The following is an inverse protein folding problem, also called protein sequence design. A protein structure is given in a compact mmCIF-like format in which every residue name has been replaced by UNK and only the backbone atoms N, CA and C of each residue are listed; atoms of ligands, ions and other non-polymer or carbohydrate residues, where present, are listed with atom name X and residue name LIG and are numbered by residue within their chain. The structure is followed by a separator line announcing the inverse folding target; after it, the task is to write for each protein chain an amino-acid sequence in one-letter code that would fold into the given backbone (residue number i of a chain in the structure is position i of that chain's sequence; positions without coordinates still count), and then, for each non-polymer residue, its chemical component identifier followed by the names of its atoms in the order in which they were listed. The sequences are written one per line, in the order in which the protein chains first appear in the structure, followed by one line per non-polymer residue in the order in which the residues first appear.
data_IF_290614883264
#
_entry.id   IF_290614883264
#
_cell.length_a   1.000
_cell.length_b   1.000
_cell.length_c   1.000
_cell.angle_alpha   90.00
_cell.angle_beta   90.00
_cell.angle_gamma   90.00
#
_symmetry.space_group_name_H-M   'P 1'
#
loop_
_entity.id
_entity.type
_entity.pdbx_description
1 polymer ?
#
# COMPACT_ATOMS: atom_id res chain seq x y z
N UNK A 1 41.00 26.06 -26.30
CA UNK A 1 40.73 24.47 -26.60
C UNK A 1 39.52 24.31 -26.94
N UNK A 2 39.36 23.49 -27.40
CA UNK A 2 38.06 22.80 -28.29
C UNK A 2 37.15 21.99 -27.25
N UNK A 3 36.21 21.69 -27.55
CA UNK A 3 35.17 20.73 -26.30
C UNK A 3 35.57 19.59 -26.47
N UNK A 4 35.33 18.74 -25.51
CA UNK A 4 35.98 17.34 -25.60
C UNK A 4 34.74 16.36 -26.76
N UNK A 5 35.06 15.57 -26.87
CA UNK A 5 34.45 14.86 -27.55
C UNK A 5 33.53 13.77 -27.16
N UNK A 6 32.39 13.53 -27.86
CA UNK A 6 31.27 12.47 -27.59
C UNK A 6 31.24 11.07 -26.59
N UNK A 7 31.07 10.79 -25.69
CA UNK A 7 31.27 9.02 -25.63
C UNK A 7 30.74 8.55 -26.31
N UNK A 8 31.74 7.03 -26.23
CA UNK A 8 31.50 6.18 -27.65
C UNK A 8 30.39 5.23 -27.13
N UNK A 9 29.34 5.25 -27.94
CA UNK A 9 28.10 4.30 -28.19
C UNK A 9 29.14 2.76 -27.94
N UNK A 10 28.38 1.91 -26.66
CA UNK A 10 28.94 0.79 -26.59
C UNK A 10 28.02 0.09 -27.12
N UNK A 11 28.00 -1.39 -28.23
CA UNK A 11 27.48 -2.01 -29.39
C UNK A 11 26.29 -2.61 -28.66
N UNK A 12 25.41 -2.74 -29.46
CA UNK A 12 24.47 -3.31 -29.12
C UNK A 12 24.13 -4.79 -28.46
N UNK A 13 22.91 -4.94 -27.20
CA UNK A 13 22.57 -6.02 -26.97
C UNK A 13 21.72 -6.57 -27.82
N UNK A 14 21.89 -7.42 -28.25
CA UNK A 14 20.99 -8.51 -28.54
C UNK A 14 20.26 -8.27 -27.83
N UNK A 15 18.68 -7.96 -28.23
CA UNK A 15 17.16 -8.25 -27.67
C UNK A 15 16.97 -9.59 -26.80
N UNK A 16 16.79 -9.74 -25.80
CA UNK A 16 16.29 -11.19 -25.40
C UNK A 16 14.70 -10.56 -25.45
N UNK A 17 14.55 -11.63 -26.29
CA UNK A 17 12.86 -11.74 -26.07
C UNK A 17 12.34 -12.41 -24.71
N UNK A 18 11.27 -11.38 -24.10
CA UNK A 18 10.48 -11.75 -23.09
C UNK A 18 10.28 -13.36 -22.67
N UNK A 19 10.76 -14.03 -21.78
CA UNK A 19 9.96 -15.31 -21.56
C UNK A 19 8.32 -15.12 -21.57
N UNK A 20 8.26 -16.47 -22.76
CA UNK A 20 6.19 -16.26 -22.50
C UNK A 20 6.04 -16.22 -21.10
N UNK A 21 5.23 -15.45 -20.50
CA UNK A 21 4.20 -15.63 -19.66
C UNK A 21 3.07 -16.95 -19.98
N UNK A 22 3.38 -18.15 -20.26
CA UNK A 22 3.04 -19.05 -19.81
C UNK A 22 2.79 -19.80 -18.43
N UNK A 23 2.05 -19.22 -17.83
CA UNK A 23 1.06 -19.87 -16.56
C UNK A 23 -0.20 -19.22 -16.29
N UNK A 24 -0.78 -19.63 -16.93
CA UNK A 24 -2.56 -19.66 -16.70
C UNK A 24 -2.63 -20.26 -15.18
N UNK A 25 -2.59 -18.83 -13.88
CA UNK A 25 -4.19 -19.39 -13.11
C UNK A 25 -4.58 -18.49 -12.39
N UNK A 26 -4.42 -16.84 -12.53
CA UNK A 26 -4.98 -16.01 -12.28
C UNK A 26 -5.76 -15.16 -12.81
N UNK A 27 -5.70 -15.77 -14.16
CA UNK A 27 -7.36 -14.65 -14.95
C UNK A 27 -8.59 -15.33 -14.98
N UNK A 28 -8.64 -16.23 -13.66
CA UNK A 28 -10.12 -16.83 -13.62
C UNK A 28 -10.84 -16.34 -12.14
N UNK A 29 -10.02 -15.23 -11.43
CA UNK A 29 -10.96 -14.88 -10.67
C UNK A 29 -12.25 -13.61 -11.06
N UNK A 30 -11.97 -13.06 -12.06
CA UNK A 30 -12.61 -12.47 -12.99
C UNK A 30 -13.47 -12.67 -14.00
N UNK A 31 -14.02 -14.36 -14.42
CA UNK A 31 -14.40 -14.92 -14.72
C UNK A 31 -15.20 -15.73 -14.08
N UNK A 32 -15.42 -15.48 -12.76
CA UNK A 32 -16.25 -16.50 -11.72
C UNK A 32 -17.50 -15.41 -11.90
N UNK A 33 -18.88 -15.24 -12.45
CA UNK A 33 -19.54 -14.44 -12.34
C UNK A 33 -20.45 -13.91 -11.12
N UNK A 34 -20.48 -14.75 -9.97
CA UNK A 34 -20.46 -14.99 -8.96
C UNK A 34 -19.67 -14.07 -7.99
N UNK A 35 -18.34 -13.92 -8.10
CA UNK A 35 -17.32 -13.23 -7.38
C UNK A 35 -17.78 -11.69 -8.39
N UNK A 36 -18.15 -11.40 -9.29
CA UNK A 36 -18.05 -9.89 -10.12
C UNK A 36 -19.32 -9.44 -9.06
N UNK A 37 -20.63 -10.51 -9.37
CA UNK A 37 -21.38 -9.86 -8.45
C UNK A 37 -21.56 -9.55 -7.11
N UNK A 38 -20.77 -9.84 -6.27
CA UNK A 38 -19.94 -10.08 -4.74
C UNK A 38 -19.95 -8.48 -5.03
N UNK A 39 -18.66 -8.30 -5.82
CA UNK A 39 -18.07 -7.16 -6.19
C UNK A 39 -18.51 -5.68 -6.12
N UNK A 40 -19.48 -6.00 -7.01
CA UNK A 40 -20.22 -5.07 -7.58
C UNK A 40 -21.35 -4.84 -6.50
N UNK A 41 -21.94 -5.81 -5.54
CA UNK A 41 -22.93 -5.41 -5.11
C UNK A 41 -22.13 -4.71 -3.27
N UNK A 42 -20.81 -5.08 -2.95
CA UNK A 42 -19.89 -4.23 -2.38
C UNK A 42 -19.53 -2.81 -2.69
N UNK A 43 -19.48 -2.45 -3.87
CA UNK A 43 -18.82 -1.41 -4.56
C UNK A 43 -19.96 -0.39 -4.64
N UNK A 44 -21.25 -0.75 -4.86
CA UNK A 44 -22.32 -0.02 -4.83
C UNK A 44 -22.73 0.73 -4.48
N UNK A 45 -22.50 1.03 -2.77
CA UNK A 45 -22.45 2.08 -2.00
C UNK A 45 -21.60 3.17 -2.26
N UNK A 46 -20.67 3.10 -2.44
CA UNK A 46 -19.58 3.76 -2.73
C UNK A 46 -19.91 4.67 -3.92
N UNK A 47 -20.04 4.25 -5.02
CA UNK A 47 -20.78 4.37 -6.45
C UNK A 47 -21.67 5.48 -6.17
N UNK A 48 -22.88 5.28 -5.45
CA UNK A 48 -23.67 6.39 -5.15
C UNK A 48 -23.64 6.94 -4.27
N UNK A 49 -22.71 7.37 -3.11
CA UNK A 49 -22.41 7.90 -2.24
C UNK A 49 -23.39 7.58 -1.29
N UNK A 50 -23.59 6.51 -0.91
CA UNK A 50 -24.50 5.81 0.20
C UNK A 50 -23.50 5.28 1.60
N UNK A 51 -22.75 6.27 1.89
CA UNK A 51 -21.85 6.24 3.05
C UNK A 51 -21.95 5.09 4.40
N UNK A 52 -23.48 5.32 4.59
CA UNK A 52 -24.24 4.85 5.64
C UNK A 52 -24.11 3.98 5.26
N UNK A 53 -24.60 2.98 4.35
CA UNK A 53 -24.52 1.81 3.94
C UNK A 53 -23.19 0.63 3.57
N UNK A 54 -22.12 1.75 3.91
CA UNK A 54 -20.77 1.06 3.90
C UNK A 54 -20.31 0.67 5.41
N UNK A 55 -20.99 2.08 6.24
CA UNK A 55 -20.57 1.55 7.72
C UNK A 55 -21.29 2.58 8.14
N UNK A 56 -22.36 2.43 8.96
CA UNK A 56 -23.11 3.35 9.64
C UNK A 56 -22.54 5.02 10.38
N UNK A 57 -21.26 4.68 10.95
CA UNK A 57 -20.33 5.68 11.25
C UNK A 57 -19.94 6.63 10.52
N UNK A 58 -19.88 6.01 9.23
CA UNK A 58 -19.17 6.71 7.85
C UNK A 58 -18.92 7.92 7.59
N UNK A 59 -20.74 8.21 7.59
CA UNK A 59 -20.92 9.91 7.62
C UNK A 59 -20.35 10.45 8.57
N UNK A 60 -20.41 10.24 9.41
CA UNK A 60 -19.85 11.05 11.12
C UNK A 60 -18.39 11.32 10.89
N UNK A 61 -17.69 10.09 10.64
CA UNK A 61 -16.20 10.07 10.61
C UNK A 61 -15.55 11.37 9.54
N UNK A 62 -16.54 11.08 8.34
CA UNK A 62 -16.61 12.45 7.46
C UNK A 62 -16.55 13.63 7.27
N UNK A 63 -17.72 14.14 8.39
CA UNK A 63 -18.11 15.08 8.90
C UNK A 63 -16.64 15.64 10.02
N UNK A 64 -16.11 14.63 10.54
CA UNK A 64 -14.82 15.19 11.53
C UNK A 64 -14.28 15.56 10.85
N UNK A 65 -13.71 14.55 9.40
CA UNK A 65 -12.37 14.65 8.49
C UNK A 65 -12.87 16.19 8.39
N UNK A 66 -13.51 16.84 7.41
CA UNK A 66 -14.45 17.89 7.09
C UNK A 66 -13.84 18.73 8.18
N UNK A 67 -14.63 19.01 9.35
CA UNK A 67 -14.53 20.12 10.42
C UNK A 67 -13.09 20.39 10.45
N UNK A 68 -12.12 19.96 10.01
CA UNK A 68 -10.80 19.87 10.42
C UNK A 68 -9.82 20.13 9.01
N UNK A 69 -10.68 20.70 7.96
CA UNK A 69 -10.22 21.05 6.61
C UNK A 69 -9.70 20.38 6.02
N UNK A 70 -9.69 18.70 6.16
CA UNK A 70 -9.68 17.90 5.08
C UNK A 70 -10.40 17.79 3.85
N UNK A 71 -11.13 18.57 3.13
CA UNK A 71 -11.67 18.50 1.91
C UNK A 71 -11.57 19.89 1.57
N UNK A 72 -10.72 20.82 2.49
CA UNK A 72 -10.10 22.29 1.91
C UNK A 72 -8.45 21.89 1.44
N UNK A 73 -8.05 21.04 2.12
CA UNK A 73 -6.79 20.70 1.30
C UNK A 73 -6.70 20.25 -0.11
N UNK A 74 -6.15 20.99 -1.21
CA UNK A 74 -5.75 19.73 -2.13
C UNK A 74 -4.89 18.69 -2.53
N UNK A 75 -4.96 17.96 -2.92
CA UNK A 75 -3.60 16.52 -2.65
C UNK A 75 -3.98 15.96 -4.03
N UNK A 76 -2.50 16.10 -4.78
CA UNK A 76 -2.66 15.41 -5.88
C UNK A 76 -3.48 15.52 -7.38
N UNK A 77 -4.57 14.76 -7.17
CA UNK A 77 -5.81 14.63 -8.27
C UNK A 77 -7.55 15.31 -7.64
N UNK A 78 -7.33 15.12 -6.25
CA UNK A 78 -8.33 15.79 -5.69
C UNK A 78 -8.19 16.59 -4.42
N UNK A 79 -9.14 16.51 -3.48
CA UNK A 79 -8.99 17.46 -2.17
C UNK A 79 -8.38 15.84 -0.85
N UNK A 80 -7.85 16.25 -0.27
CA UNK A 80 -7.46 15.07 0.91
C UNK A 80 -8.29 14.26 1.27
N UNK A 81 -9.75 14.99 1.51
CA UNK A 81 -10.29 13.83 2.22
C UNK A 81 -11.21 13.25 1.23
N UNK A 82 -10.92 13.41 0.03
CA UNK A 82 -10.92 12.21 -1.35
C UNK A 82 -10.31 11.04 -1.32
N UNK A 83 -8.87 11.60 -1.27
CA UNK A 83 -7.72 10.69 -1.09
C UNK A 83 -8.56 9.84 -0.04
N UNK A 84 -8.14 10.29 1.21
CA UNK A 84 -8.90 9.34 2.79
C UNK A 84 -9.96 8.44 2.43
N UNK A 85 -10.94 8.86 1.77
CA UNK A 85 -11.97 7.83 1.75
C UNK A 85 -11.91 7.20 0.36
N UNK A 86 -11.14 7.31 -0.89
CA UNK A 86 -10.31 6.35 -1.61
C UNK A 86 -9.81 5.40 -1.27
N UNK A 87 -8.45 5.34 -0.62
CA UNK A 87 -7.69 4.39 0.27
C UNK A 87 -8.50 3.68 1.73
N UNK A 88 -9.47 4.34 2.27
CA UNK A 88 -10.94 3.61 3.04
C UNK A 88 -11.61 2.68 1.88
N UNK A 89 -11.97 3.00 0.67
CA UNK A 89 -12.62 2.02 0.11
C UNK A 89 -12.10 1.05 -0.89
N UNK A 90 -11.22 1.37 -0.99
CA UNK A 90 -10.05 0.54 -1.70
C UNK A 90 -9.83 -0.84 -0.49
N UNK A 91 -9.47 -0.05 0.72
CA UNK A 91 -9.38 -1.43 1.99
C UNK A 91 -10.58 -2.14 2.52
N UNK A 92 -12.03 -1.45 2.02
CA UNK A 92 -13.04 -2.08 2.35
C UNK A 92 -13.47 -3.22 1.33
N UNK A 93 -13.24 -2.60 -0.03
CA UNK A 93 -13.30 -3.52 -1.11
C UNK A 93 -12.10 -4.97 -1.02
N UNK A 94 -10.95 -4.87 -0.86
CA UNK A 94 -10.01 -6.12 -0.85
C UNK A 94 -10.16 -6.17 0.97
N UNK A 95 -11.37 -6.35 1.62
CA UNK A 95 -12.52 -7.23 2.62
C UNK A 95 -10.88 -6.94 3.90
N UNK A 96 -10.36 -5.72 4.26
CA UNK A 96 -9.52 -6.20 5.26
C UNK A 96 -10.27 -5.89 6.70
N UNK A 97 -9.50 -6.06 7.90
CA UNK A 97 -10.28 -5.34 9.11
C UNK A 97 -10.65 -4.16 8.81
N UNK A 98 -11.56 -3.98 9.98
CA UNK A 98 -12.31 -2.64 10.00
C UNK A 98 -11.65 -1.68 10.88
N UNK A 99 -10.76 -2.29 11.63
CA UNK A 99 -10.12 -1.46 12.34
C UNK A 99 -8.36 -0.64 11.33
N UNK A 100 -7.95 -1.70 10.51
CA UNK A 100 -7.37 -1.30 9.05
C UNK A 100 -8.17 -0.38 8.20
N UNK A 101 -9.19 0.03 8.45
CA UNK A 101 -9.45 0.30 6.93
C UNK A 101 -9.91 1.76 7.95
N UNK A 102 -10.57 1.81 8.78
CA UNK A 102 -10.82 3.01 9.54
C UNK A 102 -9.49 3.52 9.84
N UNK A 103 -8.22 3.04 10.13
CA UNK A 103 -6.53 3.17 10.10
C UNK A 103 -6.09 4.21 8.75
N UNK A 104 -7.00 3.78 7.58
CA UNK A 104 -6.71 3.97 6.60
C UNK A 104 -7.51 5.68 5.83
N UNK A 105 -8.63 5.45 6.49
CA UNK A 105 -9.35 6.59 6.68
C UNK A 105 -8.92 8.26 7.51
N UNK A 106 -7.85 7.75 8.49
CA UNK A 106 -7.81 8.45 9.31
C UNK A 106 -5.93 8.12 9.44
N UNK A 107 -5.08 7.95 8.42
CA UNK A 107 -3.57 7.27 8.57
C UNK A 107 -2.51 8.88 8.32
N UNK A 108 -3.23 9.79 8.25
CA UNK A 108 -2.75 11.26 8.94
C UNK A 108 -2.48 11.83 9.56
N UNK A 109 -3.97 11.54 10.28
CA UNK A 109 -4.32 12.17 11.64
C UNK A 109 -3.51 13.06 12.28
N UNK A 110 -1.90 12.49 12.63
CA UNK A 110 -1.34 12.98 13.38
C UNK A 110 -0.01 13.84 12.97
N UNK A 111 -0.10 14.04 11.71
CA UNK A 111 1.38 14.05 10.54
C UNK A 111 1.65 12.96 10.49
N UNK A 112 2.52 12.59 9.05
CA UNK A 112 3.33 11.57 9.08
C UNK A 112 4.56 11.63 8.37
N UNK A 113 5.42 10.50 7.59
CA UNK A 113 6.82 10.68 7.63
C UNK A 113 6.56 11.14 5.83
N UNK A 114 5.79 11.51 5.33
CA UNK A 114 5.36 11.47 4.15
C UNK A 114 4.92 13.12 3.60
N UNK A 115 4.47 13.73 4.43
CA UNK A 115 3.52 15.19 4.88
C UNK A 115 2.96 15.68 5.65
N UNK A 116 3.41 16.79 6.04
CA UNK A 116 2.94 17.85 7.15
C UNK A 116 1.74 18.16 6.59
N UNK A 117 0.80 17.41 6.86
CA UNK A 117 -0.76 17.86 7.18
C UNK A 117 -1.45 16.70 8.17
N UNK A 118 -0.76 17.79 9.12
CA UNK A 118 -1.66 17.39 10.32
C UNK A 118 -2.98 18.05 10.51
N UNK A 119 -3.98 17.17 10.48
CA UNK A 119 -4.90 17.29 11.19
C UNK A 119 -5.42 17.68 12.33
N UNK A 120 -4.97 16.90 13.44
CA UNK A 120 -5.20 16.86 14.30
C UNK A 120 -3.81 17.01 15.26
N UNK A 121 -3.58 17.60 16.37
CA UNK A 121 -2.95 17.89 17.08
C UNK A 121 -2.52 16.74 18.06
N UNK A 122 -1.04 15.87 17.96
CA UNK A 122 -0.78 14.60 18.10
C UNK A 122 -0.63 14.25 19.82
N UNK A 123 -0.46 15.28 20.65
CA UNK A 123 -0.88 15.65 22.00
C UNK A 123 -2.34 15.34 22.47
N UNK A 124 -3.38 16.40 21.86
CA UNK A 124 -4.53 16.46 22.70
C UNK A 124 -5.46 15.45 21.69
N UNK A 125 -5.34 15.30 20.30
CA UNK A 125 -6.21 14.77 19.36
C UNK A 125 -6.27 13.27 19.80
N UNK A 126 -5.05 12.60 20.33
CA UNK A 126 -5.63 10.96 20.22
C UNK A 126 -6.89 10.38 20.65
N UNK A 127 -7.26 10.99 21.83
CA UNK A 127 -8.49 10.91 22.62
C UNK A 127 -9.91 11.06 21.80
N UNK A 128 -9.46 12.18 21.24
CA UNK A 128 -10.79 12.48 20.12
C UNK A 128 -11.00 11.35 19.26
N UNK A 129 -9.86 11.18 18.59
CA UNK A 129 -9.90 10.48 17.50
C UNK A 129 -10.49 8.98 17.88
N UNK A 130 -9.26 8.45 19.14
CA UNK A 130 -9.92 7.35 19.48
C UNK A 130 -11.59 7.17 20.26
N UNK A 131 -12.39 8.24 20.87
CA UNK A 131 -13.83 8.32 20.45
C UNK A 131 -14.46 8.20 19.36
N UNK A 132 -13.88 8.51 18.34
CA UNK A 132 -14.59 8.15 16.92
C UNK A 132 -14.55 6.88 16.38
N UNK A 133 -13.23 6.22 16.24
CA UNK A 133 -12.57 5.41 15.70
C UNK A 133 -12.90 3.78 16.77
N UNK A 134 -12.29 4.08 18.03
CA UNK A 134 -12.44 3.06 19.12
C UNK A 134 -11.00 2.73 19.03
N UNK A 135 -10.60 1.72 19.92
CA UNK A 135 -8.99 1.66 20.24
C UNK A 135 -7.85 0.94 19.69
N UNK A 136 -8.41 0.14 18.34
CA UNK A 136 -7.83 -0.73 18.15
C UNK A 136 -7.39 0.15 16.76
N UNK A 137 -8.29 0.83 16.17
CA UNK A 137 -7.75 1.46 15.16
C UNK A 137 -6.98 2.87 15.25
N UNK A 138 -7.34 3.49 16.48
CA UNK A 138 -6.59 4.64 17.28
C UNK A 138 -5.12 4.00 16.89
N UNK A 139 -5.05 3.14 17.80
CA UNK A 139 -3.46 2.36 18.14
C UNK A 139 -3.03 2.39 16.53
N UNK A 140 -3.83 1.65 15.74
CA UNK A 140 -2.63 1.86 14.29
C UNK A 140 -2.61 2.57 13.65
N UNK A 141 -3.84 3.66 13.56
CA UNK A 141 -3.47 5.66 13.21
C UNK A 141 -2.13 5.81 13.76
N UNK A 142 -2.29 6.17 15.39
CA UNK A 142 -0.96 6.21 15.96
C UNK A 142 0.52 5.61 15.13
N UNK A 143 0.62 4.33 15.58
CA UNK A 143 1.98 3.56 15.15
C UNK A 143 1.84 3.94 13.40
N UNK A 144 1.35 3.78 12.91
CA UNK A 144 1.00 4.55 11.02
C UNK A 144 1.91 5.62 11.17
N UNK A 145 1.27 6.90 12.11
CA UNK A 145 1.74 8.05 12.04
C UNK A 145 2.95 8.36 12.55
N UNK A 146 3.89 6.92 13.22
CA UNK A 146 5.15 7.83 14.02
C UNK A 146 6.17 6.51 13.76
N UNK A 147 5.89 5.33 12.90
CA UNK A 147 6.83 4.35 12.20
C UNK A 147 7.17 5.05 11.34
N UNK A 148 8.72 5.17 10.90
CA UNK A 148 9.34 5.01 9.98
C UNK A 148 9.00 4.40 8.54
N UNK A 149 7.85 4.47 8.31
CA UNK A 149 7.97 3.58 6.55
C UNK A 149 8.59 3.58 5.71
N UNK A 150 8.79 4.77 5.61
CA UNK A 150 9.79 4.87 4.02
C UNK A 150 11.37 3.27 4.49
N UNK A 151 11.96 3.96 4.93
CA UNK A 151 13.30 2.48 5.24
C UNK A 151 12.53 1.48 5.88
N UNK A 152 11.64 1.29 6.61
CA UNK A 152 10.87 -0.19 6.73
C UNK A 152 10.25 -0.69 5.92
N UNK A 153 9.60 -0.36 4.93
CA UNK A 153 8.96 -0.69 3.60
C UNK A 153 9.76 -0.93 2.55
N UNK A 154 10.42 -0.22 2.22
CA UNK A 154 11.21 -0.22 0.87
C UNK A 154 12.59 -0.86 1.07
N UNK A 155 13.44 0.22 1.94
CA UNK A 155 14.45 -0.87 2.12
C UNK A 155 14.80 -2.07 3.05
N UNK A 156 13.72 -2.14 4.00
CA UNK A 156 14.14 -3.43 4.89
C UNK A 156 13.54 -4.52 4.28
N UNK A 157 12.23 -4.61 3.34
CA UNK A 157 11.61 -5.04 3.13
C UNK A 157 11.90 -5.55 1.31
N UNK A 158 11.23 -4.87 0.67
CA UNK A 158 10.90 -4.96 -0.93
C UNK A 158 12.31 -4.89 -1.47
N UNK A 159 13.12 -3.71 -1.23
CA UNK A 159 14.81 -4.48 -1.72
C UNK A 159 15.61 -5.56 -1.08
N UNK A 160 15.06 -5.59 -0.58
CA UNK A 160 15.54 -6.94 0.13
C UNK A 160 15.28 -7.80 -0.85
N UNK A 161 14.30 -8.27 -1.45
CA UNK A 161 14.03 -9.20 -2.40
C UNK A 161 14.05 -8.74 -4.24
N UNK A 162 14.89 -9.91 -4.76
CA UNK A 162 14.63 -10.02 -6.13
C UNK A 162 13.14 -10.41 -6.84
N UNK A 163 12.51 -9.92 -7.63
CA UNK A 163 11.12 -10.10 -8.31
C UNK A 163 11.01 -11.74 -8.26
N UNK A 164 11.74 -12.54 -9.09
CA UNK A 164 11.59 -13.71 -9.39
C UNK A 164 12.21 -14.25 -7.61
N UNK A 165 12.95 -14.42 -6.73
CA UNK A 165 13.16 -14.89 -5.89
C UNK A 165 11.70 -14.50 -4.84
N UNK A 166 10.68 -13.36 -4.86
CA UNK A 166 10.18 -13.33 -4.27
C UNK A 166 8.71 -13.90 -4.87
N UNK A 167 8.61 -14.50 -5.99
CA UNK A 167 7.70 -15.47 -6.37
C UNK A 167 7.81 -16.48 -5.87
N UNK A 168 9.54 -17.06 -6.29
CA UNK A 168 9.68 -18.74 -6.01
C UNK A 168 9.08 -18.43 -4.08
N UNK A 169 9.35 -17.81 -3.43
CA UNK A 169 9.13 -17.65 -1.83
C UNK A 169 8.00 -17.87 -1.63
N UNK A 170 7.01 -16.88 -2.47
CA UNK A 170 5.27 -17.38 -2.35
C UNK A 170 5.08 -18.43 -2.57
N UNK A 171 4.89 -18.97 -3.46
CA UNK A 171 4.58 -20.77 -4.09
C UNK A 171 5.11 -21.26 -3.13
N UNK A 172 6.58 -21.45 -2.86
CA UNK A 172 6.68 -22.09 -1.58
C UNK A 172 6.06 -22.69 -0.37
N UNK A 173 5.92 -21.00 0.47
CA UNK A 173 5.26 -20.72 1.33
C UNK A 173 4.09 -21.30 1.59
N UNK A 174 2.68 -21.00 -0.07
CA UNK A 174 1.83 -21.62 -0.29
C UNK A 174 1.32 -22.96 -0.18
N UNK A 175 2.53 -23.64 -0.58
CA UNK A 175 2.90 -24.89 -0.70
C UNK A 175 2.53 -25.45 1.11
N UNK A 176 3.55 -25.14 1.70
CA UNK A 176 4.30 -25.40 3.41
C UNK A 176 2.51 -25.12 3.76
N UNK A 177 2.22 -24.03 3.54
CA UNK A 177 0.54 -23.84 4.28
C UNK A 177 -0.66 -24.64 4.15
N UNK A 178 -0.29 -25.25 2.56
CA UNK A 178 -1.12 -26.10 2.19
C UNK A 178 -0.95 -27.72 2.86
N UNK A 179 0.50 -28.26 2.79
CA UNK A 179 1.03 -29.79 3.88
C UNK A 179 0.67 -29.40 5.02
N UNK A 180 0.81 -28.49 5.68
CA UNK A 180 0.57 -28.45 7.46
C UNK A 180 -0.76 -28.52 7.51
N UNK A 181 -1.71 -27.93 6.63
CA UNK A 181 -3.09 -28.20 6.57
C UNK A 181 -3.79 -29.14 6.67
N UNK A 182 -2.49 -30.16 5.42
CA UNK A 182 -3.23 -31.82 5.47
C UNK A 182 -1.94 -32.78 5.93
N UNK A 183 -1.35 -32.59 6.30
CA UNK A 183 -0.36 -33.67 7.22
C UNK A 183 0.05 -33.44 8.04
N UNK A 184 -0.20 -32.18 8.81
CA UNK A 184 0.28 -31.19 10.60
C UNK A 184 1.50 -31.09 10.38
N UNK A 185 2.25 -31.64 9.41
CA UNK A 185 4.03 -30.99 9.18
C UNK A 185 4.30 -29.54 8.93
N UNK A 186 5.48 -28.93 9.74
CA UNK A 186 5.49 -27.83 9.54
C UNK A 186 7.64 -27.66 9.54
N UNK A 187 8.06 -26.94 9.01
CA UNK A 187 9.33 -27.10 8.65
C UNK A 187 10.34 -26.03 9.04
N UNK A 188 10.70 -25.51 9.75
CA UNK A 188 11.55 -23.85 10.16
C UNK A 188 12.31 -23.75 8.97
N UNK A 189 13.29 -24.81 8.61
CA UNK A 189 14.35 -24.98 7.67
C UNK A 189 13.96 -24.41 6.31
N UNK A 190 12.84 -24.14 6.18
CA UNK A 190 12.66 -23.66 4.49
C UNK A 190 13.21 -22.39 3.98
N UNK A 191 13.95 -22.23 3.40
CA UNK A 191 15.00 -21.32 2.41
C UNK A 191 13.84 -19.41 3.00
N UNK A 192 12.81 -19.91 2.34
CA UNK A 192 11.62 -19.17 2.30
C UNK A 192 11.51 -18.34 3.50
N UNK A 193 11.23 -19.14 4.65
CA UNK A 193 11.17 -18.78 5.80
C UNK A 193 12.16 -18.08 6.72
N UNK A 194 13.42 -18.33 6.81
CA UNK A 194 14.80 -18.16 7.20
C UNK A 194 14.47 -16.81 6.34
N UNK A 195 14.58 -16.60 5.30
CA UNK A 195 15.01 -15.11 4.70
C UNK A 195 13.47 -14.03 5.24
N UNK A 196 12.25 -14.38 5.10
CA UNK A 196 11.14 -13.78 5.46
C UNK A 196 11.71 -13.27 7.74
N UNK A 197 11.77 -14.93 8.14
CA UNK A 197 12.08 -14.14 9.87
C UNK A 197 14.10 -13.13 9.57
N UNK A 198 14.34 -13.43 8.65
CA UNK A 198 15.57 -12.51 8.93
C UNK A 198 15.09 -11.07 8.89
N UNK A 199 14.56 -10.73 7.51
CA UNK A 199 13.83 -9.36 7.59
C UNK A 199 13.00 -9.02 9.25
N UNK A 200 11.81 -9.83 9.01
CA UNK A 200 10.76 -9.36 9.66
C UNK A 200 11.06 -10.48 11.04
N UNK A 201 11.60 -10.27 12.27
CA UNK A 201 11.50 -11.70 13.28
C UNK A 201 10.40 -11.85 13.48
N UNK A 202 9.59 -13.38 14.11
CA UNK A 202 8.88 -13.98 14.83
C UNK A 202 8.30 -12.53 15.74
N UNK A 203 8.97 -12.09 16.69
CA UNK A 203 8.44 -11.00 17.60
C UNK A 203 8.31 -9.62 17.17
N UNK A 204 9.14 -9.56 16.06
CA UNK A 204 8.61 -8.25 14.89
C UNK A 204 10.11 -7.07 14.95
N UNK A 205 10.24 -5.83 14.81
CA UNK A 205 11.23 -4.89 14.76
C UNK A 205 10.75 -3.91 15.41
N UNK A 206 12.15 -3.31 15.87
CA UNK A 206 12.30 -2.20 16.66
C UNK A 206 12.75 -1.22 15.59
N UNK A 207 11.99 -0.40 15.67
CA UNK A 207 12.18 1.18 14.74
C UNK A 207 12.37 2.52 15.57
N UNK A 208 12.93 3.55 15.06
CA UNK A 208 12.83 4.39 15.84
C UNK A 208 11.79 5.35 15.29
N UNK A 209 11.02 6.06 16.43
CA UNK A 209 9.96 6.97 16.50
C UNK A 209 10.39 8.01 15.69
N UNK A 210 9.66 8.98 14.72
CA UNK A 210 10.17 9.76 13.52
C UNK A 210 10.74 11.31 14.36
N UNK A 211 9.79 11.62 15.23
CA UNK A 211 10.20 12.71 16.12
C UNK A 211 10.89 12.84 16.95
N UNK A 212 11.14 11.63 17.98
CA UNK A 212 11.34 11.44 19.16
C UNK A 212 12.65 10.60 19.21
N UNK A 213 12.63 9.79 18.56
CA UNK A 213 13.88 8.41 17.72
C UNK A 213 13.93 7.80 19.30
N UNK A 214 13.19 8.02 19.84
CA UNK A 214 12.11 6.59 21.27
C UNK A 214 12.54 5.05 20.00
N UNK A 215 13.10 4.11 20.98
CA UNK A 215 12.43 2.64 20.37
C UNK A 215 10.74 2.48 20.73
N UNK A 216 10.28 1.83 19.02
CA UNK A 216 8.93 1.61 18.72
C UNK A 216 8.76 -0.13 18.30
N UNK A 217 8.49 -0.54 18.95
CA UNK A 217 8.39 -2.35 18.77
C UNK A 217 7.13 -2.32 17.90
N UNK A 218 7.42 -2.86 16.35
CA UNK A 218 6.80 -3.00 15.40
C UNK A 218 6.46 -4.88 15.39
N UNK A 219 4.76 -5.19 15.58
CA UNK A 219 5.16 -6.70 15.56
C UNK A 219 4.83 -7.25 14.12
N UNK A 220 5.02 -8.60 13.62
CA UNK A 220 4.92 -8.68 12.11
C UNK A 220 3.53 -8.57 11.58
N UNK A 221 2.59 -8.63 12.25
CA UNK A 221 1.08 -8.68 11.86
C UNK A 221 1.18 -6.97 11.42
N UNK A 222 1.86 -5.90 12.72
CA UNK A 222 1.81 -4.28 12.08
C UNK A 222 2.34 -3.75 10.82
N UNK A 223 3.86 -4.71 10.87
CA UNK A 223 4.66 -4.57 9.44
C UNK A 223 3.42 -4.75 8.33
N UNK A 224 2.92 -6.15 8.59
CA UNK A 224 1.85 -6.53 7.25
C UNK A 224 0.67 -5.92 6.52
N UNK A 225 0.28 -4.60 8.08
CA UNK A 225 -0.85 -4.01 7.96
C UNK A 225 -0.33 -2.32 7.16
N UNK A 226 1.04 -2.37 7.26
CA UNK A 226 1.40 -0.97 7.15
C UNK A 226 2.00 -1.28 5.43
N UNK A 227 2.86 -2.66 5.04
CA UNK A 227 2.47 -2.49 3.49
C UNK A 227 1.34 -2.48 3.07
N UNK A 228 0.45 -3.24 3.39
CA UNK A 228 -0.90 -3.52 2.85
C UNK A 228 -1.76 -1.57 2.14
N UNK A 229 -1.47 -0.95 3.82
CA UNK A 229 -1.90 0.44 3.78
C UNK A 229 -0.88 0.82 2.74
N UNK A 230 0.22 0.93 2.28
CA UNK A 230 0.68 1.38 1.75
C UNK A 230 0.63 0.80 0.42
N UNK A 231 0.47 0.13 0.12
CA UNK A 231 0.06 -0.49 -1.40
C UNK A 231 -1.38 0.16 -1.61
N UNK A 232 -2.50 0.45 -0.99
CA UNK A 232 -3.88 1.27 -0.64
C UNK A 232 -3.42 2.49 -1.35
N UNK A 233 -2.73 3.13 -0.44
CA UNK A 233 -1.65 4.37 -0.50
C UNK A 233 -1.73 5.05 -2.20
N UNK A 234 -0.41 4.16 -2.43
CA UNK A 234 0.04 3.96 -3.79
C UNK A 234 -1.18 3.77 -5.06
N UNK A 235 -1.66 2.74 -4.80
CA UNK A 235 -2.97 2.69 -5.66
C UNK A 235 -3.92 3.64 -5.87
N UNK A 236 -4.44 4.61 -5.15
CA UNK A 236 -5.19 5.65 -4.91
C UNK A 236 -4.51 6.93 -6.15
N UNK A 237 -3.41 6.57 -6.18
CA UNK A 237 -1.65 7.85 -6.60
C UNK A 237 -1.33 7.25 -8.28
N UNK A 238 -1.71 6.49 -8.11
CA UNK A 238 -0.88 5.23 -9.29
C UNK A 238 -2.33 5.72 -11.19
N UNK A 239 -1.67 6.75 -11.68
CA UNK A 239 -2.12 6.74 -12.90
C UNK A 239 -1.44 6.40 -14.04
N UNK A 240 -2.26 6.08 -15.29
CA UNK A 240 -2.00 5.85 -16.51
C UNK A 240 -0.79 6.87 -17.00
N UNK A 241 -1.64 8.39 -16.71
CA UNK A 241 -0.17 9.02 -17.19
C UNK A 241 1.07 9.28 -16.72
N UNK A 242 1.96 8.64 -15.51
CA UNK A 242 3.22 8.19 -14.95
C UNK A 242 3.56 6.93 -15.62
N UNK A 243 2.95 5.97 -16.32
CA UNK A 243 3.41 5.20 -16.97
C UNK A 243 4.31 5.48 -18.13
N UNK A 244 2.67 6.02 -19.11
CA UNK A 244 3.53 7.09 -20.42
C UNK A 244 4.50 7.96 -20.39
N UNK A 245 4.55 8.42 -19.34
CA UNK A 245 5.72 9.70 -19.35
C UNK A 245 7.30 9.12 -19.06
N UNK A 246 6.98 8.13 -18.08
CA UNK A 246 8.65 7.05 -17.67
C UNK A 246 8.58 6.00 -18.07
N UNK A 247 8.14 5.74 -19.18
CA UNK A 247 8.08 4.41 -20.01
C UNK A 247 8.14 3.29 -18.84
N UNK A 248 6.79 3.32 -18.10
CA UNK A 248 6.70 2.34 -17.02
C UNK A 248 5.55 0.85 -17.30
N UNK A 249 5.62 0.50 -18.77
CA UNK A 249 5.05 -0.52 -19.13
C UNK A 249 5.12 -1.86 -18.02
N UNK A 250 6.09 -1.74 -18.03
CA UNK A 250 6.86 -3.33 -17.16
C UNK A 250 6.07 -3.29 -15.09
N UNK A 251 5.51 -1.92 -14.98
CA UNK A 251 5.39 -1.91 -13.84
C UNK A 251 6.21 -1.64 -12.54
N UNK A 252 7.61 -1.51 -13.50
CA UNK A 252 8.55 -1.77 -12.24
C UNK A 252 8.88 0.11 -12.01
N UNK A 253 8.38 0.66 -12.31
CA UNK A 253 8.90 2.52 -11.84
C UNK A 253 10.43 2.81 -11.85
N UNK A 254 10.99 2.50 -13.37
CA UNK A 254 12.38 3.03 -13.59
C UNK A 254 12.50 3.89 -13.80
N UNK A 255 11.89 4.77 -14.08
CA UNK A 255 11.34 6.38 -14.38
C UNK A 255 12.49 6.39 -16.05
N UNK A 256 12.69 5.48 -16.60
CA UNK A 256 13.81 5.16 -17.64
C UNK A 256 12.98 6.25 -18.87
N UNK A 257 11.91 6.45 -18.91
CA UNK A 257 11.54 7.62 -20.28
C UNK A 257 11.15 8.89 -19.88
N UNK A 258 10.60 9.41 -21.09
CA UNK A 258 10.38 10.97 -20.68
C UNK A 258 9.50 11.87 -21.50
N UNK A 259 8.22 11.02 -22.01
CA UNK A 259 7.70 11.38 -22.83
C UNK A 259 6.41 12.48 -22.29
N UNK A 260 6.79 13.81 -23.10
CA UNK A 260 6.01 14.88 -22.59
C UNK A 260 4.79 15.09 -22.78
N UNK A 261 4.11 13.79 -23.68
CA UNK A 261 2.91 13.65 -24.68
C UNK A 261 2.10 12.88 -23.70
N UNK A 262 2.05 12.54 -22.64
CA UNK A 262 1.37 11.96 -21.66
C UNK A 262 0.50 12.88 -20.94
N UNK A 263 -0.97 12.96 -21.01
CA UNK A 263 -1.84 13.43 -20.36
C UNK A 263 -2.20 13.04 -18.93
N UNK A 264 -2.68 13.95 -18.81
CA UNK A 264 -2.68 14.22 -16.76
C UNK A 264 -3.96 14.42 -16.61
N UNK A 265 -5.32 14.08 -15.73
CA UNK A 265 -4.31 12.40 -15.19
C UNK A 265 -4.45 10.76 -15.85
N UNK A 266 -4.76 10.97 -16.55
CA UNK A 266 -5.14 9.31 -17.44
C UNK A 266 -6.03 8.04 -16.50
N UNK A 267 -5.65 7.50 -16.84
CA UNK A 267 -7.30 6.42 -15.96
C UNK A 267 -5.95 5.87 -14.53
N UNK A 268 -7.10 6.19 -13.67
CA UNK A 268 -6.24 5.09 -12.37
C UNK A 268 -5.93 3.66 -12.55
N UNK A 269 -5.03 3.34 -12.15
CA UNK A 269 -4.04 2.04 -12.37
C UNK A 269 -4.65 1.50 -10.65
N UNK A 270 -4.78 -0.28 -10.68
CA UNK A 270 -4.23 -0.41 -9.19
C UNK A 270 -3.33 -0.86 -9.39
#
# INVERSE_FOLDING_TARGET
PPPPPPPKKNPTKKGLMPPSASNSNNHNAFTNPSYLETLLESARPFLRGELQKVDSKLPSLVAVLQSVGAGECWHKHGSFLDHLLDVYRILKLWGAPDSVCLCGLFHSAYSNSYVNLAIFDPSTGRDVVRSHVGDEAERLIHLFCIVPRQPLIHDQLIFRYELDELVEHLRASEEAVRRVKLEGASSREETWRKKINELVPEDGVVVKHIKTGEDVRVSRRIVAVFLLMTIADFSDQLFSFQDILFDNSNGLLEFAGNNFQALWPGDGKP
#
